data_IF_341849735808
#
_entry.id   IF_341849735808
#
_cell.length_a   1.000
_cell.length_b   1.000
_cell.length_c   1.000
_cell.angle_alpha   90.00
_cell.angle_beta   90.00
_cell.angle_gamma   90.00
#
_symmetry.space_group_name_H-M   'P 1'
#
loop_
_entity.id
_entity.type
_entity.pdbx_description
1 polymer ?
#
# COMPACT_ATOMS: atom_id res chain seq x y z
N UNK A 1 -24.86 -1.55 21.45
CA UNK A 1 -24.22 0.00 21.81
C UNK A 1 -23.27 -0.87 20.15
N UNK A 2 -23.74 -0.28 18.94
CA UNK A 2 -22.87 -0.65 17.79
C UNK A 2 -22.77 0.18 16.39
N UNK A 3 -24.40 0.88 16.39
CA UNK A 3 -24.70 2.06 14.64
C UNK A 3 -23.67 3.19 15.18
N UNK A 4 -22.90 3.46 15.83
CA UNK A 4 -22.31 4.87 15.91
C UNK A 4 -21.00 4.40 15.69
N UNK A 5 -20.50 3.20 15.66
CA UNK A 5 -19.25 2.84 15.26
C UNK A 5 -19.11 2.81 13.86
N UNK A 6 -20.43 1.90 13.34
CA UNK A 6 -20.67 1.71 12.14
C UNK A 6 -20.79 2.52 11.39
N UNK A 7 -21.62 4.08 12.06
CA UNK A 7 -22.05 5.55 11.37
C UNK A 7 -20.31 6.25 11.05
N UNK A 8 -19.25 5.95 11.82
CA UNK A 8 -17.96 6.54 12.36
C UNK A 8 -17.25 6.37 10.84
N UNK A 9 -17.34 4.88 11.16
CA UNK A 9 -16.31 4.04 10.45
C UNK A 9 -16.92 3.94 8.79
N UNK A 10 -18.23 4.83 8.39
CA UNK A 10 -18.67 4.80 7.22
C UNK A 10 -18.35 6.25 6.65
N UNK A 11 -18.47 7.19 7.56
CA UNK A 11 -17.80 8.61 7.61
C UNK A 11 -16.89 9.40 6.92
N UNK A 12 -15.87 8.11 7.88
CA UNK A 12 -14.57 8.23 7.49
C UNK A 12 -14.19 7.67 6.08
N UNK A 13 -14.58 6.32 5.93
CA UNK A 13 -14.84 5.36 4.50
C UNK A 13 -14.91 6.77 3.28
N UNK A 14 -16.21 7.35 3.33
CA UNK A 14 -16.43 7.97 2.49
C UNK A 14 -15.83 9.26 2.30
N UNK A 15 -14.97 10.09 3.36
CA UNK A 15 -14.25 11.20 3.22
C UNK A 15 -13.19 10.29 2.59
N UNK A 16 -12.48 9.18 2.55
CA UNK A 16 -11.30 8.85 1.55
C UNK A 16 -12.03 8.68 0.20
N UNK A 17 -12.82 8.59 0.23
CA UNK A 17 -13.07 7.82 -1.13
C UNK A 17 -13.52 9.73 -2.13
N UNK A 18 -14.17 10.55 -1.44
CA UNK A 18 -14.18 11.69 -2.11
C UNK A 18 -13.52 12.66 -2.60
N UNK A 19 -11.93 12.46 -0.97
CA UNK A 19 -10.83 12.97 -1.13
C UNK A 19 -10.05 12.35 -2.63
N UNK A 20 -9.89 10.79 -2.99
CA UNK A 20 -9.32 10.36 -3.93
C UNK A 20 -10.71 10.88 -5.21
N UNK A 21 -11.43 10.94 -5.29
CA UNK A 21 -12.49 10.95 -6.57
C UNK A 21 -12.17 12.99 -6.79
N UNK A 22 -11.88 13.65 -5.76
CA UNK A 22 -11.33 15.00 -5.90
C UNK A 22 -9.81 15.22 -6.58
N UNK A 23 -8.96 14.40 -5.89
CA UNK A 23 -7.47 14.58 -6.68
C UNK A 23 -7.86 14.09 -7.77
N UNK A 24 -8.71 13.10 -8.50
CA UNK A 24 -8.28 12.45 -9.56
C UNK A 24 -8.81 13.93 -10.51
N UNK A 25 -10.21 14.27 -10.10
CA UNK A 25 -10.58 15.42 -11.23
C UNK A 25 -9.60 16.84 -11.01
N UNK A 26 -8.99 16.62 -10.11
CA UNK A 26 -7.93 18.12 -10.13
C UNK A 26 -6.69 17.92 -10.82
N UNK A 27 -6.51 16.57 -10.59
CA UNK A 27 -5.27 16.22 -11.26
C UNK A 27 -5.66 16.08 -13.30
N UNK A 28 -7.08 16.09 -13.57
CA UNK A 28 -7.10 15.17 -14.81
C UNK A 28 -7.39 16.83 -15.59
N UNK A 29 -8.38 17.80 -14.17
CA UNK A 29 -8.30 19.42 -15.11
C UNK A 29 -6.90 20.07 -14.79
N UNK A 30 -5.93 19.43 -14.74
CA UNK A 30 -4.37 20.04 -14.65
C UNK A 30 -4.54 21.31 -13.57
N UNK A 31 -5.16 21.51 -12.65
CA UNK A 31 -5.60 22.25 -11.37
C UNK A 31 -4.71 22.18 -10.52
N UNK A 32 -3.06 22.22 -10.37
CA UNK A 32 -2.38 22.23 -9.33
C UNK A 32 -2.18 22.44 -7.79
N UNK A 33 -3.20 23.61 -7.55
CA UNK A 33 -3.37 23.82 -6.40
C UNK A 33 -4.60 22.99 -5.88
N UNK A 34 -5.61 22.67 -6.49
CA UNK A 34 -6.61 21.84 -6.54
C UNK A 34 -6.14 20.63 -5.72
N UNK A 35 -5.14 19.94 -6.77
CA UNK A 35 -4.54 19.17 -6.58
C UNK A 35 -3.36 18.39 -5.59
N UNK A 36 -2.86 19.55 -4.69
CA UNK A 36 -2.47 19.85 -3.75
C UNK A 36 -3.03 19.72 -2.46
N UNK A 37 -4.76 20.78 -2.39
CA UNK A 37 -5.16 20.43 -1.31
C UNK A 37 -6.26 19.19 -1.00
N UNK A 38 -6.54 18.45 -2.36
CA UNK A 38 -7.01 17.06 -2.33
C UNK A 38 -5.92 16.26 -2.21
N UNK A 39 -4.92 16.19 -1.94
CA UNK A 39 -3.96 15.34 -1.56
C UNK A 39 -3.64 15.69 -0.38
N UNK A 40 -3.35 16.64 0.21
CA UNK A 40 -3.50 17.12 2.09
C UNK A 40 -4.80 16.38 2.59
N UNK A 41 -5.79 16.69 2.04
CA UNK A 41 -7.25 16.01 2.36
C UNK A 41 -7.53 14.51 2.75
N UNK A 42 -6.55 14.34 1.36
CA UNK A 42 -6.76 12.64 1.35
C UNK A 42 -5.46 12.02 2.49
N UNK A 43 -4.60 12.11 2.85
CA UNK A 43 -3.54 11.73 3.83
C UNK A 43 -4.10 12.43 4.92
N UNK A 44 -5.09 13.30 5.22
CA UNK A 44 -5.63 13.42 6.13
C UNK A 44 -6.83 12.31 6.95
N UNK A 45 -7.34 12.04 5.66
CA UNK A 45 -8.54 10.75 5.87
C UNK A 45 -8.06 9.02 6.21
N UNK A 46 -6.99 9.25 5.53
CA UNK A 46 -6.26 7.91 5.70
C UNK A 46 -5.70 8.09 7.25
N UNK A 47 -4.85 9.12 7.33
CA UNK A 47 -4.25 9.38 8.58
C UNK A 47 -5.34 8.97 9.91
N UNK A 48 -6.43 9.64 9.51
CA UNK A 48 -7.21 9.37 10.36
C UNK A 48 -7.87 7.99 10.64
N UNK A 49 -8.39 7.39 9.64
CA UNK A 49 -9.09 5.80 9.18
C UNK A 49 -7.67 4.96 9.84
N UNK A 50 -6.72 4.83 10.03
CA UNK A 50 -5.19 4.81 11.10
C UNK A 50 -5.10 4.95 11.78
N UNK A 51 -5.03 5.78 12.72
CA UNK A 51 -5.50 5.88 14.11
C UNK A 51 -6.47 5.48 14.84
N UNK A 52 -7.64 4.70 14.06
CA UNK A 52 -8.94 3.91 14.22
C UNK A 52 -8.66 2.81 13.58
N UNK A 53 -7.40 2.30 13.18
CA UNK A 53 -8.15 0.54 12.91
C UNK A 53 -8.89 0.62 11.36
N UNK A 54 -9.22 1.53 10.90
CA UNK A 54 -9.80 1.60 9.83
C UNK A 54 -9.36 1.19 8.36
N UNK A 55 -9.67 0.15 7.82
CA UNK A 55 -9.13 -0.23 6.65
C UNK A 55 -9.58 0.92 5.54
N UNK A 56 -8.46 1.38 4.93
CA UNK A 56 -8.72 2.44 3.89
C UNK A 56 -8.95 1.52 2.21
N UNK A 57 -7.81 0.53 2.38
CA UNK A 57 -7.51 -0.37 0.81
C UNK A 57 -8.91 -0.71 0.52
N UNK A 58 -9.06 -0.33 -0.92
CA UNK A 58 -10.52 -0.78 -1.34
C UNK A 58 -9.95 -2.59 -1.49
N UNK A 59 -10.44 -3.50 -0.78
CA UNK A 59 -10.62 -4.68 -0.68
C UNK A 59 -11.12 -5.33 -2.16
N UNK A 60 -10.11 -5.05 -3.25
CA UNK A 60 -9.99 -5.80 -4.20
C UNK A 60 -9.60 -7.38 -4.18
N UNK A 61 -10.65 -8.05 -3.93
CA UNK A 61 -10.74 -9.79 -3.74
C UNK A 61 -9.49 -10.16 -3.68
N UNK A 62 -8.90 -10.83 -3.11
CA UNK A 62 -8.17 -11.68 -2.55
C UNK A 62 -7.68 -12.44 -4.23
N UNK A 63 -6.49 -11.91 -4.79
CA UNK A 63 -5.89 -12.62 -5.75
C UNK A 63 -5.86 -14.32 -5.52
N UNK A 64 -6.15 -15.31 -5.69
CA UNK A 64 -5.90 -16.71 -5.32
C UNK A 64 -4.44 -16.50 -6.06
N UNK A 65 -3.56 -17.52 -4.55
CA UNK A 65 -2.27 -17.94 -4.99
C UNK A 65 -0.95 -17.41 -5.69
N UNK A 66 -0.20 -17.30 -4.55
CA UNK A 66 1.21 -17.54 -4.84
C UNK A 66 1.86 -17.55 -3.56
N UNK A 67 1.58 -18.63 -3.86
CA UNK A 67 2.86 -19.51 -2.74
C UNK A 67 3.98 -19.59 -3.34
N UNK A 68 5.37 -19.22 -2.75
CA UNK A 68 6.63 -19.75 -2.51
C UNK A 68 7.61 -19.15 -1.34
N UNK A 69 7.81 -19.79 -0.11
CA UNK A 69 8.88 -20.12 -0.14
C UNK A 69 10.09 -20.72 -0.43
N UNK A 70 10.88 -19.99 -0.86
CA UNK A 70 12.06 -20.82 -1.44
C UNK A 70 13.15 -20.68 -0.07
N UNK A 71 13.15 -21.65 0.35
CA UNK A 71 14.00 -22.61 1.08
C UNK A 71 15.30 -22.92 0.38
N UNK A 72 16.47 -22.63 0.56
CA UNK A 72 17.34 -23.35 0.51
C UNK A 72 17.90 -23.58 -1.12
N UNK A 73 19.04 -22.77 -1.30
CA UNK A 73 19.92 -22.93 -2.34
C UNK A 73 21.09 -23.97 -1.59
N UNK A 74 22.03 -24.67 -2.09
CA UNK A 74 22.92 -25.46 -1.28
C UNK A 74 24.15 -24.24 -1.46
N UNK A 75 24.97 -24.30 -0.45
CA UNK A 75 26.27 -23.63 -0.18
C UNK A 75 27.64 -24.48 -0.78
N UNK A 76 27.44 -24.95 -2.20
CA UNK A 76 28.39 -25.81 -2.34
C UNK A 76 29.59 -24.87 -1.88
N UNK A 77 30.66 -25.51 -1.26
CA UNK A 77 31.88 -25.05 -1.61
C UNK A 77 32.66 -25.70 -2.43
N UNK A 78 33.33 -24.38 -3.01
CA UNK A 78 34.53 -24.80 -4.03
C UNK A 78 35.68 -25.42 -3.33
N UNK A 79 35.57 -27.08 -3.70
CA UNK A 79 36.87 -27.85 -3.39
C UNK A 79 37.58 -27.68 -4.99
N UNK A 80 38.70 -27.62 -4.79
CA UNK A 80 39.53 -27.31 -6.12
C UNK A 80 40.87 -26.15 -5.99
N UNK A 81 41.74 -26.35 -5.48
CA UNK A 81 42.96 -25.64 -6.20
C UNK A 81 43.55 -26.69 -7.07
N UNK A 82 43.70 -26.48 -7.96
CA UNK A 82 44.67 -27.19 -9.62
C UNK A 82 46.34 -26.59 -9.05
N UNK A 83 47.21 -27.14 -9.33
CA UNK A 83 48.17 -26.76 -8.86
C UNK A 83 48.74 -25.86 -10.41
N UNK A 84 49.32 -24.70 -10.24
CA UNK A 84 49.87 -24.14 -11.53
C UNK A 84 51.83 -23.88 -10.93
N UNK A 85 52.43 -25.24 -11.46
CA UNK A 85 53.66 -24.51 -11.44
C UNK A 85 54.43 -23.41 -12.19
N UNK A 86 55.10 -22.78 -11.24
CA UNK A 86 55.51 -21.52 -11.72
C UNK A 86 57.21 -21.71 -10.69
N UNK A 87 58.46 -22.53 -11.54
CA UNK A 87 59.58 -22.21 -11.49
C UNK A 87 60.02 -22.95 -10.89
#
# INVERSE_FOLDING_TARGET
MGVAEDGFVAAVLERVRLARARLAAARASGDPYEAAVAADELDDAVRVADQHGIGTEAVVEPAAGAVTETGAGPVAEPIGEPEEEQR
#
